data_IF_822966031639
#
_entry.id   IF_822966031639
#
_cell.length_a   1.000
_cell.length_b   1.000
_cell.length_c   1.000
_cell.angle_alpha   90.00
_cell.angle_beta   90.00
_cell.angle_gamma   90.00
#
_symmetry.space_group_name_H-M   'P 1'
#
loop_
_entity.id
_entity.type
_entity.pdbx_description
1 polymer ?
#
# COMPACT_ATOMS: atom_id res chain seq x y z
N UNK A 1 -15.31 -3.32 8.65
CA UNK A 1 -14.64 -2.36 7.73
C UNK A 1 -15.01 -0.55 8.52
N UNK A 2 -16.18 -0.56 8.80
CA UNK A 2 -16.84 0.66 8.47
C UNK A 2 -16.19 1.35 10.11
N UNK A 3 -15.80 0.92 10.77
CA UNK A 3 -14.61 1.60 11.83
C UNK A 3 -13.49 1.58 11.47
N UNK A 4 -13.05 1.26 10.52
CA UNK A 4 -11.61 1.50 10.17
C UNK A 4 -11.44 2.84 9.12
N UNK A 5 -12.66 3.23 8.92
CA UNK A 5 -12.46 4.59 7.65
C UNK A 5 -12.50 5.44 8.92
N UNK A 6 -13.29 5.32 9.85
CA UNK A 6 -14.02 6.63 11.36
C UNK A 6 -12.37 6.42 11.78
N UNK A 7 -11.58 5.45 12.46
CA UNK A 7 -10.59 5.46 12.73
C UNK A 7 -9.53 6.12 11.94
N UNK A 8 -9.54 5.88 10.67
CA UNK A 8 -8.75 6.50 9.73
C UNK A 8 -8.42 7.68 9.38
N UNK A 9 -9.53 8.00 9.26
CA UNK A 9 -9.45 9.96 8.76
C UNK A 9 -9.13 10.29 10.23
N UNK A 10 -9.48 9.85 11.71
CA UNK A 10 -9.12 10.63 13.10
C UNK A 10 -7.67 10.76 12.52
N UNK A 11 -7.13 9.50 12.61
CA UNK A 11 -5.77 9.73 12.82
C UNK A 11 -5.09 10.40 11.32
N UNK A 12 -5.76 10.36 10.26
CA UNK A 12 -4.98 11.57 9.57
C UNK A 12 -4.93 12.67 10.07
N UNK A 13 -6.00 13.25 10.30
CA UNK A 13 -6.39 14.51 11.07
C UNK A 13 -5.47 15.04 12.35
N UNK A 14 -5.07 14.00 13.10
CA UNK A 14 -4.16 13.81 14.11
C UNK A 14 -2.76 13.83 13.85
N UNK A 15 -2.22 13.54 12.62
CA UNK A 15 -1.33 13.69 12.08
C UNK A 15 -0.95 14.87 11.35
N UNK A 16 -1.62 15.22 11.18
CA UNK A 16 -1.42 16.29 9.96
C UNK A 16 -1.96 17.83 10.73
N UNK A 17 -2.48 17.51 12.12
CA UNK A 17 -2.27 18.58 12.92
C UNK A 17 -1.47 19.48 13.37
N UNK A 18 -0.25 18.45 13.25
CA UNK A 18 1.00 18.99 13.30
C UNK A 18 1.88 20.18 12.81
N UNK A 19 1.14 19.87 11.62
CA UNK A 19 1.66 20.99 10.93
C UNK A 19 1.01 22.23 10.55
N UNK A 20 1.89 23.53 10.80
CA UNK A 20 1.68 25.01 10.96
C UNK A 20 0.95 25.58 9.75
N UNK A 21 0.75 26.41 9.81
CA UNK A 21 0.16 27.48 8.46
C UNK A 21 0.71 27.62 7.44
N UNK A 22 2.21 27.00 7.32
CA UNK A 22 3.02 26.79 5.95
C UNK A 22 4.24 26.72 6.19
N UNK A 23 5.21 25.74 5.33
CA UNK A 23 6.33 24.74 5.85
C UNK A 23 7.13 24.09 4.45
N UNK A 24 8.05 23.81 4.52
CA UNK A 24 8.33 22.44 3.76
C UNK A 24 8.57 20.97 4.36
N UNK A 25 8.35 20.06 4.20
CA UNK A 25 8.19 18.83 3.96
C UNK A 25 8.42 18.16 2.91
N UNK A 26 9.42 16.86 3.80
CA UNK A 26 10.07 15.68 2.84
C UNK A 26 8.25 14.76 2.85
N UNK A 27 7.75 14.87 1.61
CA UNK A 27 6.05 14.26 1.61
C UNK A 27 6.60 12.86 1.69
N UNK A 28 7.68 11.88 1.32
CA UNK A 28 7.67 11.04 1.40
C UNK A 28 8.35 10.17 3.06
N UNK A 29 8.66 11.01 3.94
CA UNK A 29 8.74 10.05 4.87
C UNK A 29 7.47 11.14 5.84
N UNK A 30 6.31 11.91 5.78
CA UNK A 30 5.09 12.26 6.43
C UNK A 30 4.29 11.08 5.58
N UNK A 31 4.44 10.77 4.58
CA UNK A 31 3.03 9.54 4.02
C UNK A 31 3.94 8.42 4.69
N UNK A 32 4.90 7.66 4.78
CA UNK A 32 5.47 6.64 5.25
C UNK A 32 5.26 6.78 6.72
N UNK A 33 5.25 7.37 7.51
CA UNK A 33 5.43 7.61 9.14
C UNK A 33 3.64 7.43 9.10
N UNK A 34 3.13 8.44 8.61
CA UNK A 34 1.42 8.21 8.45
C UNK A 34 0.87 6.79 8.26
N UNK A 35 1.55 6.01 7.27
CA UNK A 35 1.07 4.94 6.87
C UNK A 35 1.19 3.53 7.62
N UNK A 36 2.40 3.90 8.08
CA UNK A 36 2.85 2.67 9.00
C UNK A 36 1.69 3.25 10.57
N UNK A 37 1.28 4.09 11.08
CA UNK A 37 0.83 4.69 11.84
C UNK A 37 -1.13 4.30 11.50
N UNK A 38 -1.32 4.50 10.70
CA UNK A 38 -2.73 4.06 9.92
C UNK A 38 -2.71 2.29 9.63
N UNK A 39 -1.73 1.94 9.21
CA UNK A 39 -1.82 0.37 9.48
C UNK A 39 -1.79 -0.48 10.88
N UNK A 40 -0.64 0.01 11.38
CA UNK A 40 -0.34 -0.44 13.07
C UNK A 40 -1.65 -0.31 13.31
N UNK A 41 -2.99 0.83 13.75
CA UNK A 41 -3.85 0.95 14.08
C UNK A 41 -4.77 0.25 13.86
N UNK A 42 -5.23 0.01 12.30
CA UNK A 42 -6.15 -0.81 11.78
C UNK A 42 -5.79 -2.20 11.75
N UNK A 43 -4.33 -2.82 11.50
CA UNK A 43 -3.77 -4.13 11.67
C UNK A 43 -3.69 -4.63 13.04
N UNK A 44 -3.13 -4.17 14.03
CA UNK A 44 -2.62 -4.70 15.02
C UNK A 44 -3.43 -4.70 15.94
N UNK A 45 -4.29 -3.27 16.33
CA UNK A 45 -5.20 -3.16 17.52
C UNK A 45 -4.71 -1.90 18.18
N UNK A 46 -5.39 -1.09 19.26
CA UNK A 46 -5.47 -0.40 20.19
C UNK A 46 -4.18 -0.60 20.97
N UNK A 47 -4.29 -1.39 21.36
CA UNK A 47 -3.02 -1.98 22.61
C UNK A 47 -1.84 -1.66 22.29
N UNK A 48 -1.19 -2.16 20.54
CA UNK A 48 0.09 -2.14 20.37
C UNK A 48 0.14 -0.32 20.18
N UNK A 49 -0.75 0.33 19.13
CA UNK A 49 -0.50 2.02 19.04
C UNK A 49 -0.54 2.62 20.35
N UNK A 50 -1.36 1.90 21.43
CA UNK A 50 -0.82 3.14 22.62
C UNK A 50 -0.10 3.05 23.33
N UNK A 51 0.73 1.43 23.77
CA UNK A 51 1.30 1.06 24.85
C UNK A 51 2.73 0.97 24.21
N UNK A 52 2.99 0.20 22.70
CA UNK A 52 4.19 -0.44 22.48
C UNK A 52 4.68 0.07 20.84
N UNK A 53 4.10 1.29 20.77
CA UNK A 53 4.03 1.57 19.11
C UNK A 53 6.04 1.87 18.60
N UNK A 54 6.67 2.18 19.52
CA UNK A 54 7.73 2.25 19.72
C UNK A 54 8.74 1.33 19.60
N UNK A 55 8.50 0.45 20.31
CA UNK A 55 9.28 -0.59 20.56
C UNK A 55 9.00 -1.82 19.45
N UNK A 56 7.26 -1.79 18.98
CA UNK A 56 6.99 -2.93 17.61
C UNK A 56 7.46 -1.76 16.51
N UNK A 57 7.71 -0.68 16.12
CA UNK A 57 8.15 -0.04 15.39
C UNK A 57 9.86 -0.44 15.05
N UNK A 58 10.43 -0.39 16.25
CA UNK A 58 11.75 -0.53 16.34
C UNK A 58 12.16 -2.20 15.64
N UNK A 59 11.26 -3.19 16.33
CA UNK A 59 11.36 -4.23 15.97
C UNK A 59 10.97 -4.42 14.20
N UNK A 60 10.26 -3.55 13.86
CA UNK A 60 9.47 -3.82 12.15
C UNK A 60 10.85 -3.44 11.74
N UNK A 61 11.45 -2.92 11.87
CA UNK A 61 12.49 -1.75 11.09
C UNK A 61 13.55 -2.88 11.09
N UNK A 62 14.00 -3.29 12.10
CA UNK A 62 15.04 -4.91 12.07
C UNK A 62 14.46 -5.92 11.39
N UNK A 63 13.36 -6.15 11.37
CA UNK A 63 12.69 -7.36 10.36
C UNK A 63 12.95 -6.95 8.82
N UNK A 64 12.63 -5.41 8.15
CA UNK A 64 12.73 -4.77 7.32
C UNK A 64 14.64 -5.08 6.92
N UNK A 65 15.18 -4.46 7.90
CA UNK A 65 16.78 -4.66 7.51
C UNK A 65 16.99 -5.51 7.54
N UNK A 66 16.38 -6.90 7.58
CA UNK A 66 16.50 -8.06 7.51
C UNK A 66 16.32 -8.86 6.05
N UNK A 67 15.63 -8.05 5.29
CA UNK A 67 15.38 -8.45 3.69
C UNK A 67 16.20 -7.80 2.70
N UNK A 68 17.29 -8.41 2.80
CA UNK A 68 18.67 -7.88 1.75
C UNK A 68 18.11 -8.59 0.55
N UNK A 69 18.59 -8.14 -0.95
CA UNK A 69 18.53 -8.62 -1.74
C UNK A 69 18.98 -10.19 -1.64
N UNK A 70 20.08 -10.28 -1.39
CA UNK A 70 20.84 -12.00 -1.01
C UNK A 70 19.83 -12.80 0.06
N UNK A 71 19.00 -12.13 0.58
CA UNK A 71 18.60 -12.91 1.83
C UNK A 71 17.27 -13.47 0.33
N UNK A 72 16.91 -13.67 -0.72
CA UNK A 72 16.17 -14.22 -1.99
C UNK A 72 16.81 -15.73 -2.05
N UNK A 73 17.73 -15.90 -2.25
CA UNK A 73 18.97 -16.86 -2.53
C UNK A 73 19.36 -17.80 -1.18
N UNK A 74 19.87 -16.88 -0.10
CA UNK A 74 20.26 -17.20 1.14
C UNK A 74 19.79 -16.92 2.11
N UNK A 75 18.37 -17.04 2.71
CA UNK A 75 17.99 -16.67 3.93
C UNK A 75 18.17 -16.89 4.97
N UNK A 76 19.13 -17.76 5.09
CA UNK A 76 19.77 -18.13 6.36
C UNK A 76 21.50 -17.75 6.44
N UNK A 77 22.09 -16.69 6.03
CA UNK A 77 23.13 -16.69 5.62
C UNK A 77 23.51 -16.34 7.74
N UNK A 78 25.17 -16.82 8.17
CA UNK A 78 24.86 -16.26 9.30
C UNK A 78 25.35 -14.33 9.22
N UNK A 79 24.53 -13.77 8.92
CA UNK A 79 25.02 -12.21 8.62
C UNK A 79 24.18 -11.65 9.96
N UNK A 80 24.76 -10.30 10.40
CA UNK A 80 24.13 -9.78 11.55
C UNK A 80 22.42 -9.32 11.16
N UNK A 81 22.60 -8.87 9.91
CA UNK A 81 20.91 -8.89 9.58
C UNK A 81 19.71 -10.03 9.76
N UNK A 82 20.39 -11.01 9.52
CA UNK A 82 19.55 -12.29 9.32
C UNK A 82 19.34 -12.52 11.04
N UNK A 83 20.38 -12.04 11.72
CA UNK A 83 20.61 -12.58 13.53
C UNK A 83 19.74 -11.21 14.08
N UNK A 84 19.42 -10.33 13.63
CA UNK A 84 18.93 -8.74 13.96
C UNK A 84 17.44 -9.54 13.39
N UNK A 85 17.32 -9.73 12.47
CA UNK A 85 15.67 -10.22 11.90
C UNK A 85 15.19 -11.32 12.95
N UNK A 86 16.03 -12.36 12.83
CA UNK A 86 15.22 -13.56 13.82
C UNK A 86 15.34 -13.32 15.30
N UNK A 87 16.11 -12.52 15.81
CA UNK A 87 15.83 -11.91 17.22
C UNK A 87 14.45 -10.99 17.43
N UNK A 88 14.70 -10.46 16.58
CA UNK A 88 12.64 -9.17 16.18
C UNK A 88 11.56 -9.76 16.53
N UNK A 89 12.28 -10.89 15.43
CA UNK A 89 10.65 -12.10 14.86
C UNK A 89 10.41 -12.80 16.05
N UNK A 90 11.38 -13.09 17.14
CA UNK A 90 11.12 -13.97 18.51
C UNK A 90 10.78 -12.74 19.34
N UNK A 91 11.35 -11.32 19.13
CA UNK A 91 10.00 -10.22 20.42
C UNK A 91 9.16 -10.03 19.90
N UNK A 92 8.74 -9.92 18.33
CA UNK A 92 7.42 -9.76 18.27
C UNK A 92 6.31 -10.80 18.68
N UNK A 93 6.61 -11.87 18.48
CA UNK A 93 5.99 -12.93 19.27
C UNK A 93 5.76 -13.58 20.38
N UNK A 94 6.84 -12.57 21.54
CA UNK A 94 6.51 -12.47 22.59
C UNK A 94 5.22 -11.59 22.96
N UNK A 95 5.53 -10.09 22.91
CA UNK A 95 4.53 -9.08 22.25
C UNK A 95 2.99 -9.81 22.11
N UNK A 96 3.00 -10.13 20.92
CA UNK A 96 1.40 -10.47 20.50
C UNK A 96 1.29 -11.84 21.28
N UNK A 97 1.87 -12.84 21.90
CA UNK A 97 1.05 -13.91 22.49
C UNK A 97 0.97 -13.02 23.82
N UNK A 98 1.41 -12.31 24.46
CA UNK A 98 0.87 -11.46 25.42
C UNK A 98 -0.28 -10.82 25.69
N UNK A 99 -0.20 -9.97 24.03
CA UNK A 99 -1.51 -9.35 23.90
C UNK A 99 -2.98 -9.79 23.62
N UNK A 100 -2.64 -11.40 22.91
CA UNK A 100 -3.95 -12.47 22.60
C UNK A 100 -4.00 -13.00 23.77
N UNK A 101 -3.00 -13.63 24.99
CA UNK A 101 -3.68 -13.89 26.42
C UNK A 101 -4.11 -12.86 27.44
N UNK A 102 -3.93 -11.38 27.22
CA UNK A 102 -4.49 -10.80 27.63
C UNK A 102 -6.09 -10.46 27.34
N UNK A 103 -6.29 -10.46 25.42
CA UNK A 103 -7.63 -10.40 25.15
C UNK A 103 -8.36 -11.20 25.46
N UNK A 104 -7.60 -12.93 25.75
CA UNK A 104 -8.88 -14.19 26.34
C UNK A 104 -9.28 -13.95 27.52
N UNK A 105 -8.07 -13.14 27.80
CA UNK A 105 -8.38 -12.99 29.87
C UNK A 105 -9.62 -12.42 30.51
N UNK A 106 -9.32 -11.42 29.52
CA UNK A 106 -10.52 -9.83 29.52
C UNK A 106 -11.84 -10.08 29.22
N UNK A 107 -12.17 -10.96 28.32
CA UNK A 107 -12.98 -11.63 27.44
C UNK A 107 -13.16 -10.49 26.77
N UNK A 108 -12.34 -9.52 25.96
CA UNK A 108 -12.75 -8.57 25.40
C UNK A 108 -12.45 -9.23 24.20
N UNK A 109 -13.55 -8.34 22.93
CA UNK A 109 -13.46 -8.39 21.46
C UNK A 109 -14.02 -6.91 20.65
N UNK A 110 -12.58 -7.26 20.33
CA UNK A 110 -12.43 -5.67 19.28
C UNK A 110 -12.58 -5.97 18.02
N UNK A 111 -13.00 -4.92 16.88
CA UNK A 111 -13.22 -4.71 15.97
C UNK A 111 -11.98 -4.44 14.99
N UNK A 112 -11.38 -5.42 14.66
CA UNK A 112 -9.75 -5.27 14.31
C UNK A 112 -9.34 -6.71 13.62
N UNK A 113 -8.34 -6.49 12.57
CA UNK A 113 -7.51 -7.94 12.00
C UNK A 113 -7.18 -8.53 13.15
N UNK A 114 -6.45 -7.95 14.31
CA UNK A 114 -6.11 -9.91 15.13
C UNK A 114 -7.06 -10.33 15.91
N UNK A 115 -8.35 -9.20 16.16
CA UNK A 115 -9.44 -10.25 16.86
C UNK A 115 -10.46 -11.07 16.08
N UNK A 116 -10.30 -10.72 14.20
CA UNK A 116 -10.14 -11.82 13.51
C UNK A 116 -9.57 -12.60 13.30
N UNK A 117 -7.85 -12.73 13.52
CA UNK A 117 -7.52 -13.85 13.48
C UNK A 117 -7.48 -14.84 14.57
N UNK A 118 -7.45 -14.15 15.91
CA UNK A 118 -8.05 -14.87 17.40
C UNK A 118 -9.38 -15.68 16.98
N UNK A 119 -10.28 -15.43 16.19
CA UNK A 119 -11.59 -16.08 16.65
C UNK A 119 -11.44 -17.01 14.73
N UNK A 120 -10.31 -16.45 14.32
CA UNK A 120 -10.69 -17.50 13.10
C UNK A 120 -10.22 -18.95 13.23
N UNK A 121 -10.19 -19.68 12.33
CA UNK A 121 -10.74 -21.42 12.26
C UNK A 121 -10.66 -21.60 10.83
N UNK A 122 -9.89 -23.01 10.86
CA UNK A 122 -9.18 -23.69 9.68
C UNK A 122 -10.52 -24.46 9.25
N UNK A 123 -10.67 -24.88 8.08
CA UNK A 123 -11.86 -25.71 7.11
C UNK A 123 -12.07 -27.08 8.18
N UNK A 124 -11.05 -27.25 8.99
CA UNK A 124 -11.11 -29.10 10.10
C UNK A 124 -11.61 -28.42 11.03
N UNK A 125 -11.86 -27.49 11.16
CA UNK A 125 -12.41 -26.60 12.69
C UNK A 125 -11.46 -26.33 13.74
N UNK A 126 -9.86 -26.37 12.96
CA UNK A 126 -8.65 -25.84 14.44
C UNK A 126 -8.31 -24.41 14.21
N UNK A 127 -8.48 -23.96 15.30
CA UNK A 127 -7.94 -22.82 15.49
C UNK A 127 -6.62 -22.21 15.21
N UNK A 128 -6.88 -21.19 14.53
CA UNK A 128 -5.20 -20.07 14.01
C UNK A 128 -4.45 -20.63 15.62
N UNK A 129 -3.37 -21.05 15.57
CA UNK A 129 -2.35 -20.83 16.70
C UNK A 129 -1.83 -19.36 17.01
N UNK A 130 -1.47 -18.83 18.11
CA UNK A 130 -0.82 -17.67 18.57
C UNK A 130 0.64 -17.47 17.71
N UNK A 131 1.46 -18.45 17.11
CA UNK A 131 2.43 -18.34 16.23
C UNK A 131 1.80 -17.94 14.56
N UNK A 132 1.09 -18.40 14.72
CA UNK A 132 0.29 -18.24 13.19
C UNK A 132 -0.43 -17.34 13.04
N UNK A 133 -0.89 -16.82 14.09
CA UNK A 133 -1.88 -15.30 13.77
C UNK A 133 -0.51 -13.98 13.87
N UNK A 134 0.33 -14.66 15.15
CA UNK A 134 1.85 -13.56 14.60
C UNK A 134 2.12 -13.12 13.34
N UNK A 135 2.49 -14.47 12.64
CA UNK A 135 3.35 -14.31 11.80
C UNK A 135 2.25 -13.68 10.41
N UNK A 136 0.89 -13.91 10.26
CA UNK A 136 -0.33 -13.15 9.49
C UNK A 136 -0.11 -11.71 10.19
N UNK A 137 0.02 -11.46 11.21
CA UNK A 137 -0.07 -9.57 11.50
C UNK A 137 1.59 -9.55 10.91
N UNK A 138 2.25 -9.63 11.04
CA UNK A 138 3.80 -9.67 10.97
C UNK A 138 3.45 -9.53 9.12
N UNK A 139 2.63 -9.90 8.10
CA UNK A 139 2.73 -10.04 7.08
C UNK A 139 1.86 -9.01 6.41
N UNK A 140 0.67 -9.04 7.25
CA UNK A 140 0.16 -7.95 6.83
C UNK A 140 0.86 -6.73 6.73
N UNK A 141 1.14 -6.66 8.03
CA UNK A 141 1.86 -4.78 8.05
C UNK A 141 2.93 -4.90 7.13
N UNK A 142 3.62 -5.42 7.13
CA UNK A 142 4.89 -5.73 6.11
C UNK A 142 4.51 -5.64 4.40
N UNK A 143 3.02 -6.00 3.91
CA UNK A 143 2.34 -5.99 2.95
C UNK A 143 1.52 -4.52 2.56
N UNK A 144 1.16 -3.81 3.61
CA UNK A 144 0.32 -2.38 3.68
C UNK A 144 1.46 -1.56 3.79
N UNK A 145 2.62 -1.79 4.55
CA UNK A 145 3.52 -0.30 4.86
C UNK A 145 4.27 0.50 3.61
N UNK A 146 5.29 -0.34 2.86
CA UNK A 146 6.19 -0.21 1.63
C UNK A 146 5.44 0.08 0.71
N UNK A 147 4.06 -0.55 -0.25
CA UNK A 147 3.19 -0.43 -0.49
C UNK A 147 2.52 0.77 -1.12
N UNK A 148 1.75 0.64 0.20
CA UNK A 148 1.11 2.41 -0.24
C UNK A 148 1.83 3.20 -0.10
N UNK A 149 2.92 3.52 1.10
CA UNK A 149 3.50 4.63 1.24
C UNK A 149 4.77 5.43 -0.07
N UNK A 150 4.50 4.27 -0.74
CA UNK A 150 5.62 4.48 -2.29
C UNK A 150 4.47 5.15 -3.28
N UNK A 151 3.10 4.13 -3.35
CA UNK A 151 2.11 4.46 -4.19
C UNK A 151 2.02 5.82 -4.12
N UNK A 152 1.47 6.59 -2.62
CA UNK A 152 1.17 7.61 -1.95
C UNK A 152 2.11 8.88 -2.31
N UNK A 153 3.16 8.32 -2.51
CA UNK A 153 4.35 9.48 -2.70
C UNK A 153 4.18 9.44 -4.19
N UNK A 154 4.39 8.29 -5.37
CA UNK A 154 4.14 8.80 -6.73
C UNK A 154 3.15 9.59 -7.10
N UNK A 155 1.91 9.22 -6.46
CA UNK A 155 0.51 10.19 -6.56
C UNK A 155 0.55 10.78 -6.52
N UNK A 156 0.91 11.50 -5.48
CA UNK A 156 1.44 12.86 -5.15
C UNK A 156 2.24 13.86 -5.93
N UNK A 157 3.44 13.11 -6.23
CA UNK A 157 4.45 13.90 -7.51
C UNK A 157 3.65 13.92 -8.78
N UNK A 158 3.04 13.32 -8.63
CA UNK A 158 2.18 13.06 -10.14
C UNK A 158 1.39 14.46 -10.59
N UNK A 159 0.34 14.39 -9.23
CA UNK A 159 -1.06 15.50 -9.20
C UNK A 159 -0.06 16.88 -9.02
N UNK A 160 0.88 16.99 -8.11
CA UNK A 160 1.83 18.01 -7.94
C UNK A 160 2.17 18.65 -9.62
N UNK A 161 2.84 17.96 -9.83
CA UNK A 161 3.26 18.20 -11.45
C UNK A 161 2.20 18.40 -12.32
N UNK A 162 0.97 17.88 -12.65
CA UNK A 162 -0.23 17.70 -13.70
C UNK A 162 -1.59 18.15 -12.68
N UNK A 163 -1.31 19.90 -13.22
CA UNK A 163 -2.05 20.91 -12.84
C UNK A 163 -3.58 20.36 -13.12
N UNK A 164 -4.06 19.85 -14.44
CA UNK A 164 -4.98 19.20 -15.07
C UNK A 164 -5.44 18.38 -14.10
N UNK A 165 -5.01 17.18 -13.64
CA UNK A 165 -5.44 16.26 -12.91
C UNK A 165 -5.48 16.56 -11.42
N UNK A 166 -4.75 17.35 -10.74
CA UNK A 166 -4.59 18.43 -10.15
C UNK A 166 -6.45 18.98 -9.26
N UNK A 167 -6.80 19.93 -10.31
CA UNK A 167 -7.63 20.68 -10.46
C UNK A 167 -8.99 19.37 -10.69
N UNK A 168 -8.62 18.62 -11.28
CA UNK A 168 -10.28 17.94 -11.52
C UNK A 168 -10.06 16.81 -10.41
N UNK A 169 -9.32 16.38 -9.36
CA UNK A 169 -9.37 15.90 -8.27
C UNK A 169 -9.68 16.89 -7.10
N UNK A 170 -9.30 17.84 -7.10
CA UNK A 170 -9.92 19.08 -6.10
C UNK A 170 -11.59 19.19 -6.54
N UNK A 171 -11.94 19.29 -8.11
CA UNK A 171 -13.56 19.43 -8.18
C UNK A 171 -14.19 18.38 -8.14
N UNK A 172 -13.92 17.33 -7.63
CA UNK A 172 -14.06 15.75 -7.17
C UNK A 172 -14.15 16.06 -5.88
N UNK A 173 -13.38 16.39 -4.68
CA UNK A 173 -13.12 16.82 -3.72
C UNK A 173 -14.27 18.41 -3.74
N UNK A 174 -14.52 18.68 -4.10
CA UNK A 174 -15.53 19.93 -4.02
C UNK A 174 -16.79 19.50 -3.80
N UNK A 175 -17.48 18.72 -5.48
CA UNK A 175 -18.58 17.88 -5.45
C UNK A 175 -19.11 17.25 -4.03
N UNK A 176 -17.75 16.37 -3.35
CA UNK A 176 -18.34 15.20 -1.96
C UNK A 176 -18.43 16.39 -0.91
N UNK A 177 -18.04 17.48 -1.04
CA UNK A 177 -18.09 18.33 0.43
C UNK A 177 -19.41 19.18 -0.02
N UNK A 178 -19.64 19.49 -0.96
CA UNK A 178 -21.12 19.99 -1.09
C UNK A 178 -22.01 19.17 -0.64
N UNK A 179 -22.32 17.53 -0.90
CA UNK A 179 -22.68 16.92 -0.59
C UNK A 179 -22.39 16.12 0.81
N UNK A 180 -21.68 15.85 1.00
CA UNK A 180 -21.56 15.04 2.58
C UNK A 180 -20.89 16.18 3.65
N UNK A 181 -20.86 17.22 3.50
CA UNK A 181 -19.52 18.49 4.09
C UNK A 181 -18.35 17.70 3.96
N UNK A 182 -17.94 18.54 5.65
CA UNK A 182 -16.32 17.44 5.96
C UNK A 182 -16.18 16.52 6.06
N UNK A 183 -17.14 15.24 6.09
CA UNK A 183 -16.96 13.56 6.24
C UNK A 183 -15.98 13.08 5.18
N UNK A 184 -15.76 12.41 5.79
CA UNK A 184 -14.89 11.32 4.71
C UNK A 184 -14.93 9.88 5.66
N UNK A 185 -15.40 9.11 4.77
CA UNK A 185 -15.99 7.94 5.31
C UNK A 185 -15.55 6.74 4.24
N UNK A 186 -15.88 5.59 4.22
CA UNK A 186 -15.28 4.66 3.76
C UNK A 186 -16.87 4.47 2.00
N UNK A 187 -18.06 5.23 2.03
CA UNK A 187 -19.20 5.01 1.15
C UNK A 187 -18.69 6.63 0.43
N UNK A 188 -18.12 8.00 0.81
CA UNK A 188 -17.45 8.65 0.37
C UNK A 188 -16.65 8.07 -0.44
N UNK A 189 -15.29 7.66 0.12
CA UNK A 189 -13.91 7.29 -0.40
C UNK A 189 -14.38 6.22 -2.28
N UNK A 190 -15.34 5.68 -1.67
CA UNK A 190 -16.07 5.17 -2.67
C UNK A 190 -16.09 5.28 -3.87
N UNK A 191 -17.25 7.02 -3.48
CA UNK A 191 -17.08 7.59 -5.17
C UNK A 191 -16.28 8.57 -5.42
N UNK A 192 -15.10 8.62 -5.05
CA UNK A 192 -13.67 9.24 -5.39
C UNK A 192 -13.25 8.38 -6.89
N UNK A 193 -13.43 8.33 -8.06
CA UNK A 193 -13.55 8.00 -9.24
C UNK A 193 -12.48 8.65 -9.84
N UNK A 194 -11.99 9.98 -9.71
CA UNK A 194 -10.77 10.78 -10.67
C UNK A 194 -9.28 11.00 -9.98
N UNK A 195 -9.67 10.63 -8.22
CA UNK A 195 -8.50 9.97 -7.30
C UNK A 195 -8.09 8.40 -7.52
N UNK A 196 -9.39 7.80 -7.68
CA UNK A 196 -9.19 6.44 -7.91
C UNK A 196 -8.06 6.21 -9.40
N UNK A 197 -8.38 6.98 -10.19
CA UNK A 197 -7.81 6.68 -11.50
C UNK A 197 -6.38 7.35 -11.27
N UNK A 198 -6.17 8.47 -10.86
CA UNK A 198 -4.85 8.88 -10.28
C UNK A 198 -3.62 8.28 -9.98
N UNK A 199 -4.35 7.02 -8.82
CA UNK A 199 -3.65 6.38 -8.01
C UNK A 199 -3.64 5.24 -9.08
N UNK A 200 -4.35 4.95 -9.60
CA UNK A 200 -4.08 3.55 -10.26
C UNK A 200 -3.25 4.00 -11.85
N UNK A 201 -3.52 5.37 -12.25
CA UNK A 201 -2.01 5.46 -13.07
C UNK A 201 -0.68 5.38 -12.53
N UNK A 202 -0.26 6.00 -11.26
CA UNK A 202 0.48 5.92 -10.41
C UNK A 202 1.32 4.69 -10.03
N UNK A 203 0.30 3.85 -10.09
CA UNK A 203 0.87 2.29 -9.78
C UNK A 203 1.61 1.61 -11.24
N UNK A 204 0.46 1.90 -12.28
CA UNK A 204 0.98 1.19 -13.33
C UNK A 204 1.84 1.19 -14.15
N UNK A 205 2.84 2.81 -13.83
CA UNK A 205 3.75 3.23 -13.76
C UNK A 205 4.91 3.12 -13.23
N UNK A 206 4.68 2.90 -11.89
CA UNK A 206 5.50 3.04 -11.10
C UNK A 206 4.75 1.53 -9.62
N UNK A 207 4.81 0.22 -10.17
CA UNK A 207 4.37 -0.92 -9.22
C UNK A 207 5.32 -1.34 -8.43
N UNK A 208 5.21 -0.82 -6.53
CA UNK A 208 6.16 -1.33 -5.69
C UNK A 208 6.82 -3.01 -6.10
N UNK A 209 5.85 -3.77 -6.29
CA UNK A 209 6.83 -4.90 -6.71
C UNK A 209 6.71 -5.66 -8.25
N UNK A 210 7.90 -4.99 -8.81
CA UNK A 210 8.25 -5.24 -10.53
C UNK A 210 8.11 -6.61 -10.75
N UNK A 211 8.85 -7.76 -9.88
CA UNK A 211 8.95 -8.98 -10.17
C UNK A 211 8.34 -10.36 -9.46
N UNK A 212 7.31 -11.05 -10.30
CA UNK A 212 6.08 -11.76 -9.28
C UNK A 212 6.95 -13.34 -9.54
N UNK A 213 7.85 -13.91 -8.86
CA UNK A 213 8.24 -15.19 -8.90
C UNK A 213 7.62 -16.54 -8.90
N UNK A 214 7.42 -17.41 -9.53
CA UNK A 214 6.96 -18.77 -9.52
C UNK A 214 7.77 -20.27 -9.73
N UNK A 215 7.75 -21.07 -9.28
CA UNK A 215 8.60 -22.61 -9.39
C UNK A 215 7.52 -22.85 -10.11
N UNK A 216 8.03 -23.74 -11.18
CA UNK A 216 6.72 -24.91 -11.86
C UNK A 216 7.37 -25.71 -11.33
N UNK A 217 6.22 -26.64 -10.49
CA UNK A 217 5.94 -27.67 -10.46
C UNK A 217 5.75 -29.29 -10.81
N UNK A 218 5.22 -28.86 -12.01
CA UNK A 218 4.99 -29.60 -13.27
C UNK A 218 5.28 -29.17 -14.63
N UNK A 219 5.59 -29.96 -15.61
CA UNK A 219 5.84 -29.46 -17.03
C UNK A 219 4.51 -28.65 -17.53
N UNK A 220 4.59 -27.47 -18.50
CA UNK A 220 3.31 -26.62 -18.95
C UNK A 220 3.96 -25.97 -20.02
N UNK A 221 2.32 -25.67 -21.17
CA UNK A 221 3.03 -25.18 -22.17
C UNK A 221 2.13 -23.82 -22.25
N UNK A 222 2.95 -22.63 -22.63
CA UNK A 222 2.09 -21.09 -22.87
C UNK A 222 2.61 -21.02 -24.21
N UNK A 223 1.28 -20.76 -24.83
CA UNK A 223 1.13 -19.57 -25.94
C UNK A 223 0.81 -18.63 -25.92
N UNK A 224 1.88 -18.01 -26.99
CA UNK A 224 2.22 -16.69 -27.00
C UNK A 224 0.70 -15.47 -27.67
N UNK A 225 0.65 -14.70 -28.10
CA UNK A 225 -0.57 -14.17 -28.85
C UNK A 225 0.03 -14.39 -29.95
N UNK A 226 0.99 -13.97 -30.73
CA UNK A 226 1.62 -14.86 -31.98
C UNK A 226 1.43 -16.64 -32.40
N UNK A 227 0.42 -17.45 -31.21
CA UNK A 227 0.38 -18.96 -31.70
C UNK A 227 1.22 -19.34 -31.36
N UNK A 228 3.16 -18.67 -31.26
CA UNK A 228 3.83 -19.65 -30.75
C UNK A 228 3.62 -20.64 -29.09
N UNK A 229 3.92 -21.57 -29.24
CA UNK A 229 3.71 -22.51 -28.16
C UNK A 229 5.24 -22.60 -27.53
N UNK A 230 5.44 -22.65 -26.39
CA UNK A 230 6.70 -22.56 -25.43
C UNK A 230 6.59 -23.75 -24.48
N UNK A 231 7.49 -24.79 -24.27
CA UNK A 231 7.50 -25.85 -23.27
C UNK A 231 8.24 -25.18 -22.00
N UNK A 232 7.55 -25.22 -20.41
CA UNK A 232 8.14 -25.18 -19.57
C UNK A 232 8.58 -25.84 -18.76
N UNK A 233 9.77 -26.87 -18.58
CA UNK A 233 10.17 -27.53 -18.01
C UNK A 233 9.29 -27.17 -16.34
N UNK A 234 9.62 -28.45 -15.53
CA UNK A 234 9.55 -28.59 -14.12
C UNK A 234 10.85 -28.20 -14.20
N UNK A 235 10.94 -27.21 -12.36
CA UNK A 235 12.11 -26.61 -11.46
C UNK A 235 12.38 -25.63 -12.45
N UNK A 236 11.46 -24.89 -13.57
CA UNK A 236 12.24 -23.07 -13.45
C UNK A 236 11.31 -22.39 -13.07
N UNK A 237 11.74 -21.04 -13.04
CA UNK A 237 11.78 -20.39 -12.18
C UNK A 237 10.64 -18.99 -13.44
N UNK A 238 9.87 -19.21 -13.17
CA UNK A 238 8.81 -18.14 -14.10
C UNK A 238 8.45 -16.82 -13.33
N UNK A 239 8.73 -16.12 -13.86
CA UNK A 239 8.51 -14.51 -13.55
C UNK A 239 7.52 -13.71 -14.51
N UNK A 240 6.92 -13.17 -13.82
CA UNK A 240 6.32 -11.91 -14.42
C UNK A 240 6.25 -9.99 -13.99
N UNK A 241 6.07 -9.92 -14.77
CA UNK A 241 6.96 -8.37 -14.25
C UNK A 241 5.46 -7.62 -14.41
N UNK A 242 5.08 -6.90 -13.43
CA UNK A 242 4.09 -5.61 -13.51
C UNK A 242 4.69 -4.67 -14.11
N UNK A 243 5.24 -3.99 -13.89
CA UNK A 243 6.24 -2.47 -14.17
C UNK A 243 6.71 -2.43 -16.00
N UNK A 244 6.92 -4.03 -16.41
CA UNK A 244 6.74 -4.32 -17.92
C UNK A 244 5.41 -4.68 -18.45
N UNK A 245 4.73 -5.19 -18.10
CA UNK A 245 3.49 -5.30 -18.81
C UNK A 245 2.67 -4.22 -18.61
N UNK A 246 2.46 -3.35 -17.54
CA UNK A 246 1.79 -1.99 -17.16
C UNK A 246 2.51 -1.04 -18.29
N UNK A 247 3.22 -1.49 -19.30
CA UNK A 247 3.87 -0.74 -20.36
C UNK A 247 3.75 -1.11 -21.98
N UNK A 248 3.07 -2.57 -21.87
CA UNK A 248 2.75 -2.86 -23.13
C UNK A 248 2.49 -2.24 -24.09
N UNK A 249 2.35 -1.45 -25.43
CA UNK A 249 1.56 -0.90 -26.44
C UNK A 249 0.21 -0.99 -27.02
N UNK A 250 0.44 -2.52 -26.96
CA UNK A 250 -0.80 -3.15 -27.64
C UNK A 250 -1.89 -3.06 -26.75
N UNK A 251 -1.36 -2.65 -25.34
CA UNK A 251 -2.70 -2.44 -23.99
C UNK A 251 -2.89 -0.96 -24.02
N UNK A 252 -1.60 -0.46 -23.88
CA UNK A 252 -1.46 0.97 -23.31
C UNK A 252 -0.81 1.85 -24.25
N UNK A 253 -1.70 3.36 -24.63
CA UNK A 253 -1.88 4.13 -25.79
C UNK A 253 -0.49 5.36 -25.11
N UNK A 254 0.76 5.53 -25.36
CA UNK A 254 1.63 6.30 -24.93
C UNK A 254 1.95 5.72 -23.60
N UNK A 255 2.80 5.06 -23.46
CA UNK A 255 2.77 3.71 -22.34
C UNK A 255 3.68 4.36 -21.06
N UNK A 256 4.53 5.77 -21.54
CA UNK A 256 4.80 6.02 -20.52
C UNK A 256 4.51 7.47 -19.91
N UNK A 257 3.54 7.87 -20.81
CA UNK A 257 2.42 9.05 -20.51
C UNK A 257 1.55 8.66 -19.36
N UNK A 258 1.81 9.94 -18.25
CA UNK A 258 0.89 9.75 -16.51
C UNK A 258 -0.33 10.65 -17.61
N UNK A 259 -1.68 9.41 -17.83
CA UNK A 259 -2.77 9.74 -17.93
C UNK A 259 -3.96 8.58 -17.42
N UNK A 260 -4.31 9.00 -16.38
CA UNK A 260 -5.49 9.00 -15.44
C UNK A 260 -6.72 8.71 -16.12
N UNK A 261 -7.11 9.54 -17.77
CA UNK A 261 -8.28 9.42 -18.30
C UNK A 261 -8.31 7.50 -19.09
N UNK A 262 -6.85 7.21 -19.29
CA UNK A 262 -7.21 5.67 -19.90
C UNK A 262 -7.72 4.57 -19.39
N UNK A 263 -8.17 4.94 -17.70
CA UNK A 263 -8.85 3.95 -17.27
C UNK A 263 -10.49 4.54 -17.04
N UNK A 264 -11.01 5.89 -17.59
CA UNK A 264 -12.33 6.63 -17.94
C UNK A 264 -13.25 5.31 -18.46
N UNK A 265 -14.37 5.43 -18.38
CA UNK A 265 -15.67 4.71 -19.25
C UNK A 265 -15.07 5.13 -20.89
N UNK A 266 -15.40 4.21 -21.74
CA UNK A 266 -14.95 4.82 -23.71
C UNK A 266 -13.51 3.95 -23.59
N UNK A 267 -12.32 4.54 -22.91
CA UNK A 267 -11.11 4.01 -22.64
C UNK A 267 -10.57 2.23 -21.92
N UNK A 268 -10.96 2.37 -20.59
CA UNK A 268 -10.49 1.32 -20.19
C UNK A 268 -9.30 0.28 -20.47
N UNK A 269 -8.13 1.31 -21.10
CA UNK A 269 -7.04 0.62 -21.46
C UNK A 269 -6.78 -0.57 -20.39
N UNK A 270 -7.07 -0.95 -19.24
CA UNK A 270 -7.09 -1.86 -18.29
C UNK A 270 -7.72 -3.05 -18.38
N UNK A 271 -8.35 -3.19 -19.38
CA UNK A 271 -9.02 -4.27 -20.14
C UNK A 271 -9.17 -4.89 -21.33
N UNK A 272 -8.51 -4.04 -21.92
CA UNK A 272 -8.23 -4.29 -23.61
C UNK A 272 -7.75 -5.31 -23.70
N UNK A 273 -6.81 -6.38 -23.36
CA UNK A 273 -6.32 -7.48 -23.11
C UNK A 273 -6.94 -8.77 -22.49
N UNK A 274 -7.74 -8.05 -21.81
CA UNK A 274 -8.73 -8.94 -20.67
C UNK A 274 -8.21 -8.78 -19.06
N UNK A 275 -8.47 -10.22 -18.45
CA UNK A 275 -8.26 -9.94 -16.86
C UNK A 275 -6.50 -9.48 -16.64
N UNK A 276 -5.62 -9.73 -17.29
CA UNK A 276 -4.38 -9.53 -17.05
C UNK A 276 -3.61 -8.19 -17.86
N UNK A 277 -4.57 -6.97 -18.17
CA UNK A 277 -4.21 -5.96 -18.70
C UNK A 277 -3.93 -5.20 -17.69
N UNK A 278 -4.07 -4.96 -16.94
CA UNK A 278 -3.33 -4.63 -15.55
C UNK A 278 -3.19 -5.37 -14.45
N UNK A 279 -1.56 -5.25 -13.95
CA UNK A 279 -1.34 -6.38 -12.71
C UNK A 279 -0.55 -6.19 -11.47
N UNK A 280 -0.83 -4.58 -11.19
CA UNK A 280 -0.10 -3.96 -10.45
C UNK A 280 -0.24 -4.50 -9.28
N UNK A 281 -1.31 -4.80 -8.77
CA UNK A 281 -1.71 -5.79 -7.43
C UNK A 281 -1.68 -7.51 -7.42
N UNK A 282 -0.79 -7.93 -9.21
CA UNK A 282 -0.72 -9.07 -9.50
C UNK A 282 -2.45 -9.66 -9.85
N UNK A 283 -2.10 -11.38 -9.83
CA UNK A 283 -3.59 -11.48 -10.14
C UNK A 283 -3.65 -13.20 -9.70
N UNK A 284 -4.83 -13.93 -9.87
CA UNK A 284 -5.64 -15.00 -9.69
C UNK A 284 -5.17 -15.48 -8.07
N UNK A 285 -5.01 -16.38 -7.86
CA UNK A 285 -4.79 -17.26 -6.58
C UNK A 285 -4.08 -16.22 -5.54
N UNK A 286 -2.84 -15.62 -5.86
CA UNK A 286 -2.47 -14.76 -5.31
C UNK A 286 -2.65 -13.66 -5.34
N UNK A 287 -3.58 -12.51 -5.99
CA UNK A 287 -3.48 -11.66 -6.14
C UNK A 287 -3.74 -10.34 -5.15
N UNK A 288 -3.63 -9.69 -4.62
CA UNK A 288 -3.62 -8.95 -3.44
C UNK A 288 -4.83 -8.70 -2.35
N UNK A 289 -5.02 -9.45 -1.39
CA UNK A 289 -6.35 -9.49 -0.51
C UNK A 289 -6.73 -7.89 -0.60
N UNK A 290 -5.07 -7.10 -0.22
CA UNK A 290 -4.84 -5.96 0.51
C UNK A 290 -5.03 -4.86 -0.61
N UNK A 291 -5.67 -4.60 -1.86
CA UNK A 291 -6.10 -3.59 -3.05
C UNK A 291 -7.13 -2.88 -2.17
N UNK A 292 -8.50 -3.03 -1.53
CA UNK A 292 -9.41 -2.21 -1.31
C UNK A 292 -8.94 -1.42 -0.37
N UNK A 293 -8.36 -1.95 0.87
CA UNK A 293 -7.44 -1.50 1.96
C UNK A 293 -6.49 -0.23 1.65
N UNK A 294 -5.87 -0.15 0.36
CA UNK A 294 -4.55 0.34 0.14
C UNK A 294 -5.35 1.94 -0.76
N UNK A 295 -6.35 0.88 -1.62
CA UNK A 295 -7.21 2.23 -2.00
C UNK A 295 -7.69 3.19 -1.15
N UNK A 296 -8.51 2.50 -0.02
CA UNK A 296 -9.32 3.49 0.97
C UNK A 296 -8.49 3.99 1.63
N UNK A 297 -6.98 3.71 1.98
CA UNK A 297 -5.81 4.15 3.14
C UNK A 297 -5.16 5.25 2.03
N UNK A 298 -5.07 5.02 0.92
CA UNK A 298 -4.45 6.12 0.11
C UNK A 298 -5.19 7.43 0.06
N UNK A 299 -6.68 7.38 -0.65
CA UNK A 299 -7.64 7.85 -1.30
C UNK A 299 -8.32 9.12 0.50
N UNK A 300 -7.85 8.29 1.41
CA UNK A 300 -8.22 9.22 2.47
C UNK A 300 -7.49 10.08 2.82
N UNK A 301 -5.69 9.68 2.64
CA UNK A 301 -4.66 10.47 3.09
C UNK A 301 -4.90 11.46 2.10
N UNK A 302 -4.80 11.46 0.96
CA UNK A 302 -5.21 12.56 -0.37
C UNK A 302 -6.11 13.29 -0.36
N UNK A 303 -7.39 12.92 -0.07
CA UNK A 303 -8.56 13.43 0.13
C UNK A 303 -8.32 14.48 1.31
N UNK A 304 -8.00 14.16 2.29
CA UNK A 304 -6.90 14.88 3.81
C UNK A 304 -6.45 16.34 3.08
N UNK A 305 -5.30 15.84 2.77
CA UNK A 305 -4.27 16.76 2.01
C UNK A 305 -5.39 17.98 1.08
N UNK A 306 -5.96 17.52 0.16
CA UNK A 306 -5.75 18.25 -1.03
C UNK A 306 -7.86 19.05 -0.50
N UNK A 307 -7.77 18.59 0.75
CA UNK A 307 -9.05 19.51 1.15
C UNK A 307 -8.78 21.08 2.34
N UNK A 308 -7.26 20.41 2.78
CA UNK A 308 -6.56 21.12 3.84
C UNK A 308 -5.12 21.87 3.34
N UNK A 309 -4.67 21.80 2.48
CA UNK A 309 -3.78 21.90 2.18
C UNK A 309 -3.65 22.73 1.01
N UNK A 310 -2.74 24.00 0.81
CA UNK A 310 -2.39 23.87 -1.05
C UNK A 310 -0.77 23.44 -0.72
N UNK A 311 -0.45 22.62 -1.84
CA UNK A 311 0.36 21.68 -1.85
C UNK A 311 1.16 22.22 -3.47
N UNK A 312 3.03 22.32 -3.44
CA UNK A 312 3.79 22.70 -4.23
C UNK A 312 4.96 21.77 -4.54
N UNK A 313 5.22 20.81 -4.94
CA UNK A 313 6.49 20.25 -5.29
C UNK A 313 7.18 21.18 -5.42
N UNK A 314 8.73 21.26 -4.95
CA UNK A 314 9.41 22.09 -4.62
C UNK A 314 10.83 21.03 -5.06
N UNK A 315 10.96 19.90 -5.28
CA UNK A 315 11.68 19.18 -5.61
C UNK A 315 11.87 18.74 -7.00
N UNK A 316 12.99 18.30 -8.10
CA UNK A 316 12.69 17.85 -8.96
C UNK A 316 11.41 16.67 -8.91
N UNK A 317 11.04 16.09 -9.95
CA UNK A 317 10.17 14.79 -10.09
C UNK A 317 11.03 13.91 -9.54
N UNK A 318 10.47 12.78 -8.58
CA UNK A 318 11.40 11.75 -8.27
C UNK A 318 11.84 10.59 -9.08
N UNK A 319 13.10 10.33 -9.05
CA UNK A 319 13.38 9.10 -9.55
C UNK A 319 13.06 8.03 -8.78
N UNK A 320 13.32 7.16 -10.12
CA UNK A 320 12.84 5.42 -9.22
C UNK A 320 14.17 4.67 -8.49
N UNK A 321 14.30 4.32 -7.05
CA UNK A 321 15.13 3.37 -6.61
C UNK A 321 14.77 1.77 -6.76
N UNK A 322 16.33 1.48 -7.42
CA UNK A 322 15.97 0.05 -8.18
C UNK A 322 16.67 -0.83 -7.09
N UNK A 323 17.35 -0.52 -5.80
CA UNK A 323 18.59 -1.03 -5.01
C UNK A 323 17.36 -1.63 -3.66
N UNK A 324 16.27 -1.47 -3.85
CA UNK A 324 15.45 -1.92 -2.29
C UNK A 324 14.97 -3.04 -2.98
N UNK A 325 14.02 -3.44 -2.12
CA UNK A 325 13.40 -5.03 -2.65
C UNK A 325 11.96 -4.68 -2.74
N UNK A 326 11.84 -3.34 -2.51
CA UNK A 326 10.30 -2.72 -2.69
C UNK A 326 10.99 -1.35 -3.46
N UNK A 327 10.49 -1.62 -5.24
CA UNK A 327 11.03 -0.46 -5.47
C UNK A 327 10.37 0.95 -5.74
N UNK A 328 10.70 1.92 -4.54
CA UNK A 328 10.24 3.10 -4.27
C UNK A 328 10.92 4.33 -5.15
N UNK A 329 10.59 5.51 -4.05
CA UNK A 329 10.83 6.73 -4.82
C UNK A 329 12.31 7.23 -4.20
N UNK A 330 13.31 7.24 -4.83
CA UNK A 330 15.18 7.70 -4.61
C UNK A 330 14.81 9.19 -3.89
N UNK A 331 15.73 9.19 -2.99
CA UNK A 331 15.75 10.42 -2.07
C UNK A 331 14.51 11.01 -1.46
N UNK A 332 14.63 12.11 -1.32
CA UNK A 332 13.52 13.18 -0.39
C UNK A 332 12.67 13.41 -1.65
N UNK A 333 11.29 13.97 -1.15
CA UNK A 333 10.45 14.82 -2.19
C UNK A 333 9.37 15.70 -1.36
N UNK A 334 10.23 17.06 -1.40
CA UNK A 334 10.21 18.46 -1.05
C UNK A 334 8.88 18.37 -1.41
N UNK A 335 7.95 19.27 -0.66
CA UNK A 335 6.84 19.79 -0.57
C UNK A 335 6.92 20.96 0.28
N UNK A 336 6.03 22.10 -0.35
CA UNK A 336 5.78 23.62 0.45
C UNK A 336 4.09 23.73 0.28
N UNK A 337 4.15 23.75 1.50
CA UNK A 337 2.10 23.27 2.02
C UNK A 337 1.95 24.80 2.80
N UNK A 338 0.62 25.05 2.26
CA UNK A 338 0.01 26.19 3.34
C UNK A 338 -1.49 25.40 3.63
N UNK A 339 -1.46 25.60 4.81
CA UNK A 339 -3.05 25.22 5.26
C UNK A 339 -3.62 26.49 5.07
N UNK A 340 -4.90 25.36 4.03
CA UNK A 340 -6.12 26.37 3.46
C UNK A 340 -6.91 25.15 2.87
N UNK A 341 -8.41 25.30 3.59
CA UNK A 341 -9.42 24.42 3.21
C UNK A 341 -9.74 25.19 1.87
N UNK A 342 -10.11 23.72 1.21
CA UNK A 342 -10.59 23.90 -0.04
C UNK A 342 -11.74 24.34 -0.10
N UNK A 343 -11.70 25.29 -1.08
CA UNK A 343 -13.65 26.77 -0.79
C UNK A 343 -14.47 25.58 -1.58
N UNK A 344 -15.53 25.77 -1.31
CA UNK A 344 -16.54 24.69 -1.92
C UNK A 344 -17.62 25.81 -2.51
N UNK A 345 -17.38 26.77 -2.89
CA UNK A 345 -18.04 27.58 -3.72
C UNK A 345 -18.46 27.47 -5.01
#
# INVERSE_FOLDING_TARGET
MVLISLSFSGTVQDYFSKWGDCGEVDLKYELEHLIILTASRCLLGQEIRNKLFADVSALFHDLDNGMLPISVIFPYLPIPAHRRRDQARKKLAEIFANIIASRKEAGKSENDMLQCFIDSKYKDGRPTTESEVTGLLIAALFAGQHTSSITSTWTGAYLLCHKEYLSAVQDEQRSLMKKYGSKVDHDILSEMDVLYRCIKEALRLHPPLIMLLRSSHTDFSVTTRDGKEYDIPKGRIVATSPAFANRLPHIYKDPDRYDPDRFAVGREEDKAAGAFSYISFGGGRHGCLGEPFAYLQIKAIWSHLLRNFELELISPFPEVDWNAMVVGVKGKVMVRYKRRELPVN
#
